data_IF_181544316729
#
_entry.id   IF_181544316729
#
_cell.length_a   1.000
_cell.length_b   1.000
_cell.length_c   1.000
_cell.angle_alpha   90.00
_cell.angle_beta   90.00
_cell.angle_gamma   90.00
#
_symmetry.space_group_name_H-M   'P 1'
#
loop_
_entity.id
_entity.type
_entity.pdbx_description
1 polymer ?
#
# COMPACT_ATOMS: atom_id res chain seq x y z
N UNK A 1 24.86 18.50 8.43
CA UNK A 1 23.10 18.12 8.59
C UNK A 1 23.45 16.35 8.15
N UNK A 2 22.86 15.58 8.87
CA UNK A 2 22.43 14.58 8.23
C UNK A 2 21.03 14.46 7.18
N UNK A 3 20.99 13.94 6.02
CA UNK A 3 20.54 13.94 5.15
C UNK A 3 19.11 12.96 5.59
N UNK A 4 20.04 11.92 5.99
CA UNK A 4 19.04 10.36 6.25
C UNK A 4 19.17 9.47 7.18
N UNK A 5 18.26 9.39 7.86
CA UNK A 5 18.45 8.32 9.12
C UNK A 5 17.18 7.40 9.10
N UNK A 6 17.78 6.52 9.56
CA UNK A 6 16.37 5.43 9.65
C UNK A 6 15.42 5.98 10.74
N UNK A 7 14.09 5.54 10.51
CA UNK A 7 12.87 5.78 11.51
C UNK A 7 12.10 4.70 11.22
N UNK A 8 11.31 4.76 12.30
CA UNK A 8 10.59 3.57 12.53
C UNK A 8 9.00 4.73 12.82
N UNK A 9 7.66 3.81 12.43
CA UNK A 9 6.55 4.11 12.94
C UNK A 9 5.88 3.88 11.42
N UNK A 10 4.29 4.35 12.20
CA UNK A 10 2.90 4.45 11.11
C UNK A 10 3.16 5.10 10.19
N UNK A 11 3.78 6.45 10.75
CA UNK A 11 4.23 7.16 9.58
C UNK A 11 5.43 7.36 8.65
N UNK A 12 6.13 6.05 8.34
CA UNK A 12 6.91 5.61 7.85
C UNK A 12 6.32 4.75 7.01
N UNK A 13 5.29 3.80 7.31
CA UNK A 13 4.27 2.91 6.81
C UNK A 13 3.51 3.49 5.66
N UNK A 14 3.16 4.89 6.16
CA UNK A 14 1.99 5.57 4.96
C UNK A 14 2.12 6.18 4.00
N UNK A 15 3.62 6.53 4.37
CA UNK A 15 4.33 6.61 2.24
C UNK A 15 4.66 5.55 1.15
N UNK A 16 4.72 4.69 1.92
CA UNK A 16 5.17 3.19 1.29
C UNK A 16 3.58 3.60 0.85
N UNK A 17 2.88 2.92 1.45
CA UNK A 17 1.17 2.71 1.14
C UNK A 17 0.83 3.39 -0.19
N UNK A 18 1.00 4.57 0.24
CA UNK A 18 0.92 5.78 -0.46
C UNK A 18 1.46 5.87 -2.31
N UNK A 19 3.21 5.34 -2.19
CA UNK A 19 3.58 5.05 -3.46
C UNK A 19 2.86 4.06 -3.75
N UNK A 20 2.28 2.95 -2.96
CA UNK A 20 1.64 1.68 -4.09
C UNK A 20 0.66 2.50 -4.53
N UNK A 21 -0.43 3.20 -3.89
CA UNK A 21 -1.77 3.63 -4.46
C UNK A 21 -1.18 4.33 -5.86
N UNK A 22 -0.08 5.19 -5.90
CA UNK A 22 0.07 6.11 -7.06
C UNK A 22 0.58 4.91 -7.90
N UNK A 23 1.45 3.97 -7.84
CA UNK A 23 1.71 2.88 -8.96
C UNK A 23 0.72 2.42 -9.43
N UNK A 24 -0.40 1.83 -8.88
CA UNK A 24 -1.99 1.71 -9.29
C UNK A 24 -2.50 2.35 -9.97
N UNK A 25 -2.65 3.83 -9.10
CA UNK A 25 -3.60 4.52 -10.38
C UNK A 25 -2.61 4.79 -11.38
N UNK A 26 -1.22 4.99 -11.49
CA UNK A 26 -0.42 5.65 -12.58
C UNK A 26 -1.09 3.93 -14.17
N UNK A 27 -1.20 3.23 -13.58
CA UNK A 27 -1.46 2.22 -14.59
C UNK A 27 -3.15 2.37 -14.62
N UNK A 28 -3.96 2.53 -13.64
CA UNK A 28 -5.30 2.56 -14.02
C UNK A 28 -5.84 3.84 -13.96
N UNK A 29 -5.53 4.74 -14.87
CA UNK A 29 -5.70 6.43 -14.59
C UNK A 29 -7.25 6.65 -14.63
N UNK A 30 -8.14 6.01 -14.88
CA UNK A 30 -9.23 5.88 -15.04
C UNK A 30 -10.49 5.54 -13.78
N UNK A 31 -9.50 4.80 -12.47
CA UNK A 31 -10.03 4.18 -11.37
C UNK A 31 -9.99 5.18 -10.58
N UNK A 32 -11.89 5.43 -9.72
CA UNK A 32 -11.15 5.86 -8.39
C UNK A 32 -10.69 5.69 -7.24
N UNK A 33 -10.78 6.48 -6.10
CA UNK A 33 -10.12 6.23 -5.09
C UNK A 33 -10.17 4.86 -4.40
N UNK A 34 -11.71 4.54 -4.69
CA UNK A 34 -12.11 3.38 -4.01
C UNK A 34 -12.09 2.19 -4.61
N UNK A 35 -11.44 1.93 -5.48
CA UNK A 35 -11.09 0.92 -7.20
C UNK A 35 -9.51 0.88 -6.83
N UNK A 36 -8.91 1.57 -6.33
CA UNK A 36 -7.60 1.87 -5.93
C UNK A 36 -7.22 1.22 -4.44
N UNK A 37 -7.94 1.63 -3.60
CA UNK A 37 -8.28 1.09 -2.05
C UNK A 37 -8.61 -0.37 -1.71
N UNK A 38 -9.63 -0.91 -3.19
CA UNK A 38 -10.03 -2.16 -3.16
C UNK A 38 -8.54 -2.94 -3.43
N UNK A 39 -8.04 -2.40 -4.61
CA UNK A 39 -6.81 -3.52 -5.51
C UNK A 39 -5.82 -3.46 -4.01
N UNK A 40 -5.34 -2.59 -3.23
CA UNK A 40 -4.55 -2.55 -2.22
C UNK A 40 -5.09 -3.73 -1.18
N UNK A 41 -6.17 -3.58 -0.91
CA UNK A 41 -6.57 -4.75 0.12
C UNK A 41 -6.68 -6.07 -0.56
N UNK A 42 -7.31 -6.14 -1.86
CA UNK A 42 -7.68 -7.47 -2.27
C UNK A 42 -6.03 -8.24 -2.60
N UNK A 43 -4.76 -7.30 -3.09
CA UNK A 43 -3.74 -7.91 -3.42
C UNK A 43 -3.02 -8.45 -2.06
N UNK A 44 -3.28 -7.61 -0.96
CA UNK A 44 -2.51 -7.89 0.35
C UNK A 44 -2.01 -9.55 0.81
N UNK A 45 -0.71 -9.16 1.63
CA UNK A 45 -0.60 -10.74 1.88
C UNK A 45 -1.01 -10.89 3.65
N UNK A 46 -1.88 -11.94 3.89
CA UNK A 46 -2.79 -11.99 4.98
C UNK A 46 -1.31 -12.08 6.09
N UNK A 47 -1.45 -11.57 7.37
CA UNK A 47 -0.51 -11.64 8.12
C UNK A 47 -0.93 -12.21 9.72
N UNK A 48 -1.97 -12.53 9.70
CA UNK A 48 -3.26 -13.40 10.50
C UNK A 48 -4.30 -12.39 11.31
N UNK A 49 -4.47 -11.80 12.68
CA UNK A 49 -5.16 -10.94 12.94
C UNK A 49 -5.75 -9.78 11.94
N UNK A 50 -6.94 -9.79 11.83
CA UNK A 50 -7.80 -8.80 11.08
C UNK A 50 -7.82 -7.29 11.80
N UNK A 51 -7.59 -7.18 13.01
CA UNK A 51 -8.05 -6.45 14.16
C UNK A 51 -6.63 -5.60 13.62
N UNK A 52 -5.51 -6.34 14.12
CA UNK A 52 -4.13 -5.85 13.88
C UNK A 52 -3.59 -5.56 12.54
N UNK A 53 -3.96 -6.06 11.40
CA UNK A 53 -3.28 -5.80 10.33
C UNK A 53 -4.10 -5.85 9.24
N UNK A 54 -5.48 -5.63 9.34
CA UNK A 54 -6.55 -5.25 8.33
C UNK A 54 -6.50 -6.88 7.48
N UNK A 55 -6.42 -6.05 5.95
CA UNK A 55 -6.14 -7.20 4.63
C UNK A 55 -4.10 -7.73 4.67
N UNK A 56 -3.42 -7.29 5.72
CA UNK A 56 -2.17 -7.58 5.64
C UNK A 56 -1.19 -6.76 5.03
N UNK A 57 -0.34 -7.35 4.54
CA UNK A 57 1.52 -6.83 3.78
C UNK A 57 0.68 -6.23 2.51
N UNK A 58 1.12 -4.98 2.25
CA UNK A 58 0.94 -4.80 0.73
C UNK A 58 1.81 -5.26 0.49
N UNK A 59 1.13 -5.87 -1.20
CA UNK A 59 2.27 -6.42 -2.45
C UNK A 59 1.70 -5.16 -3.50
N UNK A 60 3.38 -4.99 -3.81
CA UNK A 60 2.69 -3.79 -4.92
C UNK A 60 2.42 -4.57 -6.42
N UNK A 61 3.44 -6.20 -6.19
CA UNK A 61 3.66 -6.64 -7.86
C UNK A 61 2.00 -7.22 -8.12
N UNK A 62 1.56 -7.80 -6.82
CA UNK A 62 0.14 -8.55 -6.62
C UNK A 62 -0.50 -6.99 -7.21
N UNK A 63 -0.53 -5.75 -6.17
CA UNK A 63 -1.31 -4.85 -6.47
C UNK A 63 -2.09 -4.37 -8.25
N UNK A 64 -0.69 -4.23 -8.68
CA UNK A 64 -0.65 -3.82 -10.02
C UNK A 64 -0.99 -4.71 -11.28
N UNK A 65 -0.87 -6.04 -11.04
CA UNK A 65 -1.14 -6.77 -11.96
C UNK A 65 -2.45 -7.31 -12.61
N UNK A 66 -3.62 -6.76 -11.96
CA UNK A 66 -4.80 -6.85 -11.81
C UNK A 66 -5.41 -5.95 -13.33
#
# INVERSE_FOLDING_TARGET
AQSYAPLQGTSMAAPVVSGVAALIWSRHKDWSAAQVKEALQKSAKPLGDKEQFGAGLVDAAAAVAP
#
